data_IF_584368243852
#
_entry.id   IF_584368243852
#
_cell.length_a   1.000
_cell.length_b   1.000
_cell.length_c   1.000
_cell.angle_alpha   90.00
_cell.angle_beta   90.00
_cell.angle_gamma   90.00
#
_symmetry.space_group_name_H-M   'P 1'
#
loop_
_entity.id
_entity.type
_entity.pdbx_description
1 polymer ?
#
# COMPACT_ATOMS: atom_id res chain seq x y z
N UNK A 1 -23.84 8.26 -36.58
CA UNK A 1 -24.94 7.68 -36.01
C UNK A 1 -24.72 6.44 -36.11
N UNK A 2 -24.03 5.80 -35.14
CA UNK A 2 -24.50 4.28 -34.92
C UNK A 2 -25.44 4.21 -33.60
N UNK A 3 -26.97 3.99 -33.67
CA UNK A 3 -27.70 4.00 -32.55
C UNK A 3 -27.29 2.57 -32.27
N UNK A 4 -27.31 2.40 -30.90
CA UNK A 4 -27.81 1.13 -30.09
C UNK A 4 -28.40 -0.17 -30.63
N UNK A 5 -27.63 -1.08 -30.87
CA UNK A 5 -28.43 -2.37 -31.14
C UNK A 5 -29.01 -3.09 -30.05
N UNK A 6 -29.01 -2.48 -28.77
CA UNK A 6 -28.89 -3.40 -27.98
C UNK A 6 -30.35 -3.17 -26.68
N UNK A 7 -31.40 -2.60 -27.59
CA UNK A 7 -32.86 -2.65 -26.78
C UNK A 7 -33.78 -3.48 -27.07
N UNK A 8 -33.14 -4.61 -27.75
CA UNK A 8 -34.29 -6.33 -28.13
C UNK A 8 -33.86 -7.37 -27.15
N UNK A 9 -33.03 -7.13 -26.32
CA UNK A 9 -32.56 -7.88 -25.48
C UNK A 9 -33.22 -7.91 -23.94
N UNK A 10 -34.20 -7.94 -22.99
CA UNK A 10 -34.37 -7.38 -21.96
C UNK A 10 -33.62 -7.54 -20.99
N UNK A 11 -32.46 -7.22 -20.89
CA UNK A 11 -31.25 -7.17 -20.16
C UNK A 11 -31.18 -5.79 -18.94
N UNK A 12 -32.26 -5.95 -17.94
CA UNK A 12 -31.94 -4.98 -17.04
C UNK A 12 -30.47 -4.64 -16.66
N UNK A 13 -29.67 -3.71 -16.94
CA UNK A 13 -28.97 -3.43 -16.33
C UNK A 13 -28.60 -3.71 -14.69
N UNK A 14 -28.56 -5.13 -14.03
CA UNK A 14 -28.36 -4.85 -12.40
C UNK A 14 -27.26 -3.91 -11.94
N UNK A 15 -27.78 -3.32 -11.59
CA UNK A 15 -26.77 -2.11 -10.85
C UNK A 15 -26.09 -2.94 -9.89
N UNK A 16 -24.59 -3.64 -9.96
CA UNK A 16 -23.91 -4.31 -9.29
C UNK A 16 -24.42 -3.64 -7.70
N UNK A 17 -25.21 -4.98 -7.13
CA UNK A 17 -25.86 -4.60 -5.79
C UNK A 17 -24.50 -4.73 -5.02
N UNK A 18 -24.17 -3.59 -4.71
CA UNK A 18 -22.91 -3.17 -3.35
C UNK A 18 -23.57 -3.89 -2.44
N UNK A 19 -22.65 -5.03 -1.80
CA UNK A 19 -23.23 -5.81 -1.05
C UNK A 19 -22.78 -5.06 0.14
N UNK A 20 -23.41 -4.22 1.05
CA UNK A 20 -23.32 -3.63 2.11
C UNK A 20 -22.69 -4.89 3.30
N UNK A 21 -21.46 -5.14 3.09
CA UNK A 21 -20.80 -5.87 3.76
C UNK A 21 -20.81 -5.64 5.72
N UNK A 22 -20.38 -6.07 6.18
CA UNK A 22 -20.62 -5.68 7.83
C UNK A 22 -18.88 -5.21 7.68
N UNK A 23 -18.86 -3.75 8.70
CA UNK A 23 -17.54 -3.01 8.33
C UNK A 23 -16.82 -4.25 9.68
N UNK A 24 -15.53 -4.23 9.43
CA UNK A 24 -14.57 -4.50 10.23
C UNK A 24 -13.67 -3.70 10.77
N UNK A 25 -13.13 -3.91 12.53
CA UNK A 25 -12.35 -3.14 13.11
C UNK A 25 -10.98 -3.65 13.21
N UNK A 26 -10.09 -2.93 12.09
CA UNK A 26 -8.39 -3.36 11.93
C UNK A 26 -8.22 -2.22 13.31
N UNK A 27 -6.19 -2.35 14.05
CA UNK A 27 -5.27 -1.73 14.55
C UNK A 27 -4.40 -1.11 13.15
N UNK A 28 -4.69 -0.18 12.55
CA UNK A 28 -3.49 0.73 11.52
C UNK A 28 -2.66 1.47 12.70
N UNK A 29 -1.34 1.85 11.78
CA UNK A 29 -0.70 3.08 11.97
C UNK A 29 -1.58 4.26 11.49
N UNK A 30 -1.27 5.32 12.19
CA UNK A 30 -0.87 6.44 11.24
C UNK A 30 0.41 7.58 11.67
N UNK A 31 0.40 8.45 10.58
CA UNK A 31 1.49 8.88 10.76
C UNK A 31 0.86 10.58 10.51
N UNK A 32 0.58 11.67 11.91
CA UNK A 32 0.37 12.14 11.54
C UNK A 32 0.80 13.81 10.85
N UNK A 33 0.39 14.51 9.63
CA UNK A 33 0.70 15.45 9.55
C UNK A 33 1.30 16.89 10.16
N UNK A 34 0.59 16.58 11.34
CA UNK A 34 1.10 17.92 12.35
C UNK A 34 2.41 17.42 13.15
N UNK A 35 2.97 16.36 13.24
CA UNK A 35 4.30 16.19 13.29
C UNK A 35 4.23 15.49 14.27
N UNK A 36 3.32 14.83 15.25
CA UNK A 36 2.83 14.26 16.54
C UNK A 36 2.99 12.84 15.67
N UNK A 37 3.83 11.94 17.27
CA UNK A 37 4.52 10.66 16.95
C UNK A 37 3.45 9.81 16.10
N UNK A 38 3.66 8.99 15.29
CA UNK A 38 3.37 7.82 15.20
C UNK A 38 2.63 7.16 16.08
N UNK A 39 1.21 6.76 15.89
CA UNK A 39 0.95 5.88 16.61
C UNK A 39 -0.22 5.07 16.52
N UNK A 40 -0.97 3.58 17.06
CA UNK A 40 -1.41 2.73 16.07
C UNK A 40 -2.84 3.23 17.01
N UNK A 41 -3.83 3.35 15.89
CA UNK A 41 -5.88 3.20 15.71
C UNK A 41 -5.72 2.20 15.81
N UNK A 42 -7.11 1.87 16.23
CA UNK A 42 -8.75 1.68 15.35
C UNK A 42 -9.07 2.33 14.15
N UNK A 43 -9.17 1.26 12.94
CA UNK A 43 -9.43 1.88 11.65
C UNK A 43 -10.92 0.63 11.60
N UNK A 44 -11.96 1.60 11.36
CA UNK A 44 -13.23 0.87 10.96
C UNK A 44 -13.11 0.42 9.05
N UNK A 45 -13.46 -0.14 8.39
CA UNK A 45 -13.37 -0.35 7.40
C UNK A 45 -15.11 0.07 6.42
N UNK A 46 -15.24 0.67 5.29
CA UNK A 46 -15.87 0.83 4.15
C UNK A 46 -15.79 -0.02 2.89
N UNK A 47 -17.21 -0.43 2.56
CA UNK A 47 -17.22 -1.05 1.15
C UNK A 47 -16.98 0.41 0.35
N UNK A 48 -15.90 0.05 -0.75
CA UNK A 48 -15.70 1.34 -2.01
C UNK A 48 -15.77 0.68 -3.28
N UNK A 49 -16.68 1.33 -4.22
CA UNK A 49 -16.42 0.93 -5.99
C UNK A 49 -15.87 1.70 -6.46
N UNK A 50 -15.15 2.81 -6.03
CA UNK A 50 -14.78 3.51 -7.30
C UNK A 50 -13.24 4.10 -5.99
N UNK A 51 -12.25 3.74 -7.04
CA UNK A 51 -11.02 4.21 -6.69
C UNK A 51 -9.54 3.70 -7.05
N UNK A 52 -8.95 3.73 -6.50
CA UNK A 52 -6.99 3.14 -7.23
C UNK A 52 -7.40 1.73 -5.83
N UNK A 53 -7.98 1.85 -4.87
CA UNK A 53 -8.13 0.46 -4.01
C UNK A 53 -9.43 -0.06 -4.31
N UNK A 54 -10.00 -0.13 -5.53
CA UNK A 54 -10.92 -0.48 -5.15
C UNK A 54 -10.95 -2.35 -5.37
N UNK A 55 -10.26 -3.19 -5.72
CA UNK A 55 -9.93 -4.18 -6.03
C UNK A 55 -9.73 -4.74 -4.53
N UNK A 56 -9.80 -4.09 -3.24
CA UNK A 56 -9.79 -4.58 -1.87
C UNK A 56 -11.03 -5.03 -1.70
N UNK A 57 -12.00 -4.09 -2.02
CA UNK A 57 -13.40 -3.97 -1.93
C UNK A 57 -14.03 -3.39 -0.82
N UNK A 58 -13.41 -3.22 0.59
CA UNK A 58 -13.11 -2.68 1.69
C UNK A 58 -12.02 -1.91 2.12
N UNK A 59 -11.98 -0.75 2.31
CA UNK A 59 -10.81 -0.35 2.84
C UNK A 59 -11.16 0.52 4.41
N UNK A 60 -9.99 0.47 5.15
CA UNK A 60 -10.17 1.84 6.63
C UNK A 60 -10.75 3.05 5.96
N UNK A 61 -11.95 3.27 6.84
CA UNK A 61 -12.58 4.33 6.66
C UNK A 61 -11.69 5.74 7.27
N UNK A 62 -11.01 6.46 6.03
CA UNK A 62 -10.75 7.67 6.74
C UNK A 62 -10.46 8.75 6.89
N UNK A 63 -12.29 9.32 6.41
CA UNK A 63 -12.88 10.81 6.17
C UNK A 63 -13.12 11.38 7.22
N UNK A 64 -12.54 11.12 8.42
CA UNK A 64 -12.87 11.60 9.78
C UNK A 64 -11.57 12.46 9.68
N UNK A 65 -10.58 11.94 9.29
CA UNK A 65 -9.12 12.39 9.49
C UNK A 65 -9.09 13.58 8.04
N UNK A 66 -9.36 12.95 6.82
CA UNK A 66 -9.46 13.63 5.76
C UNK A 66 -9.89 14.80 5.49
N UNK A 67 -9.93 16.00 5.88
CA UNK A 67 -10.67 17.48 5.99
C UNK A 67 -12.07 17.63 5.10
N UNK A 68 -11.62 17.03 4.11
CA UNK A 68 -12.55 17.02 2.86
C UNK A 68 -12.99 15.71 2.21
N UNK A 69 -14.12 16.02 1.49
CA UNK A 69 -14.34 14.31 0.77
C UNK A 69 -13.60 14.49 -0.36
N UNK A 70 -12.92 15.46 -0.86
CA UNK A 70 -12.52 15.32 -2.19
C UNK A 70 -11.01 14.51 -2.18
N UNK A 71 -10.46 14.58 -0.56
CA UNK A 71 -8.86 13.74 0.13
C UNK A 71 -9.66 12.43 -0.29
N UNK A 72 -10.35 12.34 0.35
CA UNK A 72 -11.16 10.35 0.50
C UNK A 72 -11.54 10.33 -0.87
N UNK A 73 -11.80 11.03 -1.91
CA UNK A 73 -12.14 10.57 -3.22
C UNK A 73 -11.00 10.35 -4.20
N UNK A 74 -10.22 11.02 -3.90
CA UNK A 74 -8.46 11.22 -4.56
C UNK A 74 -7.59 11.01 -3.72
N UNK A 75 -7.73 9.70 -3.06
CA UNK A 75 -6.57 8.63 -2.06
C UNK A 75 -5.99 8.15 -3.22
N UNK A 76 -5.02 7.22 -2.77
CA UNK A 76 -4.38 6.22 -3.14
C UNK A 76 -3.50 5.27 -2.11
N UNK A 77 -2.71 4.83 -3.06
CA UNK A 77 -2.45 3.60 -2.29
C UNK A 77 -1.01 2.65 -2.87
N UNK A 78 0.04 2.38 -2.33
CA UNK A 78 1.15 1.95 -2.50
C UNK A 78 1.27 0.26 -1.74
N UNK A 79 2.10 -0.30 -1.81
CA UNK A 79 2.37 -1.88 -1.31
C UNK A 79 4.17 -1.81 -0.89
N UNK A 80 3.85 -2.30 0.18
CA UNK A 80 5.70 -2.75 0.43
C UNK A 80 4.94 -3.87 1.13
N UNK A 81 6.48 -4.72 1.21
CA UNK A 81 6.68 -6.19 2.04
C UNK A 81 7.79 -5.88 2.68
N UNK A 82 7.74 -6.49 3.61
CA UNK A 82 8.74 -6.68 5.35
C UNK A 82 9.03 -8.23 5.10
N UNK A 83 10.24 -8.66 4.98
CA UNK A 83 10.45 -9.93 5.23
C UNK A 83 11.89 -10.25 5.71
N UNK A 84 11.70 -11.35 6.16
CA UNK A 84 13.22 -11.86 7.10
C UNK A 84 13.73 -11.98 6.51
N UNK A 85 14.66 -12.72 4.87
CA UNK A 85 15.72 -13.26 4.78
C UNK A 85 15.59 -13.21 3.19
N UNK A 86 16.19 -12.55 2.26
CA UNK A 86 16.34 -12.52 0.87
C UNK A 86 16.27 -13.58 -0.05
N UNK A 87 16.10 -14.85 0.03
CA UNK A 87 15.75 -16.17 0.22
C UNK A 87 14.57 -16.65 0.22
N UNK A 88 13.61 -16.28 0.09
CA UNK A 88 11.80 -16.98 0.30
C UNK A 88 11.98 -16.58 -1.89
N UNK A 89 11.38 -17.90 -2.30
CA UNK A 89 11.39 -17.96 -3.24
C UNK A 89 9.86 -17.13 -3.83
N UNK A 90 9.80 -16.36 -4.48
CA UNK A 90 8.52 -15.93 -5.33
C UNK A 90 7.17 -16.73 -4.99
N UNK A 91 6.60 -16.98 -4.26
CA UNK A 91 4.92 -17.14 -4.21
C UNK A 91 4.17 -16.60 -5.32
N UNK A 92 3.88 -17.09 -6.33
CA UNK A 92 3.55 -16.46 -7.27
C UNK A 92 2.48 -15.44 -7.49
N UNK A 93 2.57 -13.96 -6.96
CA UNK A 93 1.71 -13.31 -6.77
C UNK A 93 1.46 -12.29 -8.21
N UNK A 94 1.56 -13.10 -8.97
CA UNK A 94 2.14 -12.38 -10.72
C UNK A 94 0.25 -12.27 -11.26
N UNK A 95 -0.70 -12.28 -10.85
CA UNK A 95 -1.90 -11.72 -11.62
C UNK A 95 -2.76 -10.23 -10.93
N UNK A 96 -2.22 -9.55 -10.44
CA UNK A 96 -2.47 -8.69 -9.98
C UNK A 96 -1.69 -7.07 -9.41
N UNK A 97 -0.55 -7.57 -9.87
CA UNK A 97 0.80 -6.47 -9.62
C UNK A 97 1.77 -5.77 -10.92
N UNK A 98 0.54 -5.68 -11.97
CA UNK A 98 1.24 -4.81 -13.09
C UNK A 98 1.06 -3.61 -12.83
N UNK A 99 -0.05 -3.20 -12.12
CA UNK A 99 0.01 -1.07 -12.08
C UNK A 99 0.41 -1.09 -10.81
N UNK A 100 0.54 -1.91 -9.42
CA UNK A 100 0.86 -1.06 -8.45
C UNK A 100 2.78 -1.83 -7.82
N UNK A 101 3.09 -0.89 -8.09
CA UNK A 101 4.58 -0.67 -7.93
C UNK A 101 4.77 -1.03 -6.04
N UNK A 102 5.70 -2.28 -6.12
CA UNK A 102 5.68 -3.10 -4.71
C UNK A 102 6.61 -3.01 -4.20
N UNK A 103 7.65 -2.14 -3.32
CA UNK A 103 8.69 -1.85 -2.53
C UNK A 103 8.99 -2.79 -1.60
N UNK A 104 10.29 -3.52 -1.32
CA UNK A 104 10.26 -4.64 -0.80
C UNK A 104 11.86 -4.45 0.67
N UNK A 105 11.10 -4.73 1.98
CA UNK A 105 12.78 -4.16 2.68
C UNK A 105 12.87 -6.11 3.31
N UNK A 106 14.24 -6.15 3.88
CA UNK A 106 14.69 -7.19 4.31
C UNK A 106 15.22 -6.51 6.22
N UNK A 107 14.46 -6.85 6.88
CA UNK A 107 14.87 -7.15 8.41
C UNK A 107 15.84 -7.59 8.79
N UNK A 108 17.33 -6.82 8.89
CA UNK A 108 18.09 -7.46 9.88
C UNK A 108 18.05 -8.38 10.82
N UNK A 109 18.47 -9.56 10.79
CA UNK A 109 18.23 -10.81 12.15
C UNK A 109 18.18 -10.13 13.69
N UNK A 110 17.12 -9.50 13.88
CA UNK A 110 16.34 -9.68 15.06
C UNK A 110 15.05 -10.44 14.88
N UNK A 111 14.85 -11.78 15.68
CA UNK A 111 13.47 -12.23 15.80
C UNK A 111 12.34 -11.89 16.30
N UNK A 112 13.01 -10.34 17.15
CA UNK A 112 12.18 -9.15 17.56
C UNK A 112 10.82 -8.63 16.87
N UNK A 113 11.27 -8.51 15.66
CA UNK A 113 10.78 -7.74 14.77
C UNK A 113 9.74 -9.12 13.64
N UNK A 114 9.71 -10.36 14.37
CA UNK A 114 8.72 -11.81 13.32
C UNK A 114 6.87 -11.19 13.31
N UNK A 115 6.72 -10.37 13.65
CA UNK A 115 5.52 -9.81 14.19
C UNK A 115 4.99 -8.70 13.12
N UNK A 116 6.19 -7.96 12.90
CA UNK A 116 6.19 -7.03 11.77
C UNK A 116 6.19 -7.65 10.50
N UNK A 117 6.76 -8.83 10.22
CA UNK A 117 6.72 -9.27 8.82
C UNK A 117 5.31 -9.43 7.70
N UNK A 118 5.45 -9.20 6.68
CA UNK A 118 4.17 -9.39 5.79
C UNK A 118 4.05 -8.22 4.97
N UNK A 119 2.71 -8.27 4.49
CA UNK A 119 2.10 -7.40 3.74
C UNK A 119 1.86 -6.08 3.94
N UNK A 120 1.90 -4.72 3.55
CA UNK A 120 1.31 -3.67 3.83
C UNK A 120 1.00 -2.66 2.90
N UNK A 121 -0.42 -1.99 3.08
CA UNK A 121 -0.45 -0.87 2.36
C UNK A 121 -0.41 0.60 2.80
N UNK A 122 0.01 1.40 2.12
CA UNK A 122 0.18 3.01 2.58
C UNK A 122 -1.00 3.92 1.95
N UNK A 123 -2.25 4.11 2.67
CA UNK A 123 -2.83 5.02 2.39
C UNK A 123 -2.70 6.87 2.51
N UNK A 124 -2.85 7.30 1.70
CA UNK A 124 -2.59 8.50 1.77
C UNK A 124 -3.45 9.28 0.42
N UNK A 125 -3.70 10.80 0.62
CA UNK A 125 -3.92 11.93 -0.25
C UNK A 125 -3.63 12.20 -0.75
N UNK A 126 -4.03 12.62 -2.38
CA UNK A 126 -3.12 13.37 -3.26
C UNK A 126 -3.21 15.43 -2.93
N UNK A 127 -2.69 15.95 -3.25
CA UNK A 127 -2.70 17.33 -3.25
C UNK A 127 -3.52 18.33 -3.39
N UNK A 128 -4.65 18.15 -2.41
CA UNK A 128 -6.11 18.20 -2.51
C UNK A 128 -6.28 19.20 -0.94
N UNK A 129 -7.23 20.31 -1.47
CA UNK A 129 -7.45 20.98 -0.27
C UNK A 129 -6.87 21.63 0.89
N UNK A 130 -6.00 22.09 0.26
CA UNK A 130 -4.91 23.08 1.08
C UNK A 130 -4.04 21.61 2.37
N UNK A 131 -4.40 20.22 1.58
CA UNK A 131 -3.68 19.25 2.97
C UNK A 131 -2.02 19.49 3.16
N UNK A 132 -1.88 19.74 4.48
CA UNK A 132 0.06 20.31 4.11
C UNK A 132 0.75 18.57 4.09
N UNK A 133 1.82 18.85 3.09
CA UNK A 133 2.73 18.18 2.92
C UNK A 133 3.25 17.72 4.45
N UNK A 134 3.25 16.07 4.51
CA UNK A 134 3.46 14.97 5.29
C UNK A 134 4.83 15.25 5.40
N UNK A 135 5.69 15.96 5.83
CA UNK A 135 7.24 15.07 5.73
C UNK A 135 7.85 14.59 7.28
N UNK A 136 6.84 13.80 7.89
CA UNK A 136 7.25 12.96 8.77
C UNK A 136 7.18 11.42 8.35
N UNK A 137 6.98 11.21 7.32
CA UNK A 137 6.60 9.74 6.77
C UNK A 137 7.89 9.68 6.54
N UNK A 138 8.77 8.34 6.72
CA UNK A 138 10.07 8.02 6.88
C UNK A 138 10.34 7.82 4.78
N UNK A 139 11.82 8.23 4.73
CA UNK A 139 12.25 8.24 3.27
C UNK A 139 12.38 6.84 2.84
N UNK A 140 12.13 5.41 3.77
CA UNK A 140 12.30 4.43 3.43
C UNK A 140 10.63 3.83 2.81
N UNK A 141 9.88 4.23 3.16
CA UNK A 141 8.40 4.17 2.46
C UNK A 141 7.92 5.33 1.31
N UNK A 142 8.46 5.92 1.02
CA UNK A 142 8.61 7.25 0.00
C UNK A 142 8.88 6.69 -0.90
N UNK A 143 7.94 6.32 -1.82
CA UNK A 143 7.80 5.84 -3.35
C UNK A 143 8.98 6.81 -4.13
N UNK A 144 9.97 6.08 -4.73
CA UNK A 144 10.49 7.01 -5.88
C UNK A 144 10.03 6.79 -7.08
N UNK A 145 9.25 7.63 -7.75
CA UNK A 145 8.82 7.95 -8.67
C UNK A 145 9.54 7.88 -9.80
N UNK A 146 10.64 8.53 -9.95
CA UNK A 146 11.78 8.70 -11.01
C UNK A 146 13.21 9.02 -10.31
N UNK A 147 14.34 9.16 -11.05
CA UNK A 147 15.36 9.84 -10.33
C UNK A 147 15.54 11.18 -10.14
N UNK A 148 14.37 11.71 -10.39
CA UNK A 148 14.24 12.96 -9.83
C UNK A 148 13.18 13.75 -8.38
N UNK A 149 12.13 12.59 -8.78
CA UNK A 149 11.01 12.88 -7.96
C UNK A 149 10.67 11.62 -6.68
N UNK A 150 10.71 12.04 -5.28
CA UNK A 150 10.09 11.23 -4.79
C UNK A 150 8.90 11.58 -4.39
N UNK A 151 7.64 10.49 -3.95
CA UNK A 151 6.37 10.70 -4.39
C UNK A 151 6.04 11.71 -3.21
N UNK A 152 5.02 12.76 -2.92
CA UNK A 152 5.09 13.54 -1.86
C UNK A 152 3.55 13.13 -0.94
N UNK A 153 3.58 12.74 0.13
CA UNK A 153 2.48 12.87 0.64
C UNK A 153 1.56 14.03 1.43
N UNK A 154 0.73 14.00 1.37
CA UNK A 154 -0.52 15.30 1.79
C UNK A 154 -1.54 14.37 3.01
N UNK A 155 -1.56 15.51 3.73
CA UNK A 155 -1.98 14.80 5.22
C UNK A 155 -1.98 14.25 5.86
N UNK A 156 -2.45 13.32 6.73
CA UNK A 156 -2.22 12.10 7.85
C UNK A 156 -2.11 10.91 6.63
N UNK A 157 -1.06 9.79 7.22
CA UNK A 157 -0.82 8.77 6.45
C UNK A 157 -1.04 7.48 7.32
N UNK A 158 -1.78 6.56 6.36
CA UNK A 158 -2.41 5.54 7.41
C UNK A 158 -1.47 3.59 6.50
N UNK A 159 -1.23 3.26 7.97
CA UNK A 159 -0.24 1.95 6.83
C UNK A 159 -1.20 1.09 7.52
N UNK A 160 -1.60 0.03 6.61
CA UNK A 160 -2.51 -1.35 7.15
C UNK A 160 -2.10 -2.53 6.63
N UNK A 161 -2.10 -3.54 7.50
CA UNK A 161 -0.99 -5.11 7.20
C UNK A 161 -2.11 -5.58 6.51
N UNK A 162 -2.27 -6.71 5.90
CA UNK A 162 -2.56 -7.39 5.23
C UNK A 162 -2.05 -8.68 5.37
N UNK A 163 -3.23 -9.67 5.45
CA UNK A 163 -3.10 -11.05 5.93
C UNK A 163 -2.65 -11.73 4.54
N UNK A 164 -1.66 -12.91 5.03
CA UNK A 164 -0.80 -13.64 3.70
C UNK A 164 -1.47 -14.28 2.95
N UNK A 165 -3.08 -14.52 2.94
CA UNK A 165 -4.16 -15.20 1.96
C UNK A 165 -4.34 -13.59 1.24
N UNK A 166 -4.39 -12.66 1.51
CA UNK A 166 -4.57 -11.35 0.89
C UNK A 166 -6.37 -10.96 0.94
N UNK A 167 -7.15 -12.33 0.23
CA UNK A 167 -8.40 -12.19 0.61
C UNK A 167 -8.65 -13.12 1.46
N UNK A 168 -10.48 -12.76 1.93
CA UNK A 168 -10.74 -13.91 3.05
C UNK A 168 -11.51 -14.57 2.15
N UNK A 169 -12.72 -14.96 3.12
CA UNK A 169 -12.99 -15.94 2.67
C UNK A 169 -14.91 -15.96 2.12
N UNK A 170 -14.62 -14.29 1.29
CA UNK A 170 -15.57 -13.81 0.81
C UNK A 170 -15.17 -12.63 0.26
N UNK A 171 -13.95 -13.35 -0.54
CA UNK A 171 -13.23 -12.51 -1.63
C UNK A 171 -12.80 -10.78 -1.55
N UNK A 172 -12.95 -10.42 -0.45
CA UNK A 172 -12.78 -9.09 0.35
C UNK A 172 -11.20 -9.47 0.75
N UNK A 173 -10.61 -7.98 0.92
CA UNK A 173 -9.00 -8.17 1.20
C UNK A 173 -9.06 -8.79 3.09
N UNK A 174 -8.04 -9.70 3.24
CA UNK A 174 -7.92 -9.47 4.72
C UNK A 174 -7.04 -8.65 5.00
N UNK A 175 -7.56 -8.49 6.20
CA UNK A 175 -6.51 -7.42 7.23
C UNK A 175 -5.98 -7.81 8.15
N UNK A 176 -4.84 -7.47 8.78
CA UNK A 176 -4.40 -8.19 10.44
C UNK A 176 -3.72 -6.88 10.88
N UNK A 177 -4.02 -6.85 12.23
CA UNK A 177 -3.47 -5.75 12.70
C UNK A 177 -2.05 -5.26 12.98
N UNK A 178 -1.50 -4.09 12.98
CA UNK A 178 -0.44 -3.58 12.51
C UNK A 178 0.13 -3.93 13.96
N UNK A 179 1.56 -4.77 14.10
CA UNK A 179 1.90 -4.84 16.11
C UNK A 179 2.68 -3.64 16.26
N UNK A 180 2.90 -3.41 17.52
CA UNK A 180 3.28 -2.18 17.79
C UNK A 180 4.47 -1.93 17.67
N UNK A 181 5.37 -3.15 17.68
CA UNK A 181 6.57 -3.04 17.42
C UNK A 181 7.00 -2.68 16.07
N UNK A 182 5.82 -2.21 15.07
CA UNK A 182 6.20 -1.95 13.66
C UNK A 182 6.28 -0.53 13.94
N UNK A 183 5.79 0.20 15.01
CA UNK A 183 6.49 1.76 15.29
C UNK A 183 8.29 2.28 15.67
N UNK A 184 8.52 1.24 16.14
CA UNK A 184 10.14 1.46 15.97
C UNK A 184 10.70 1.53 14.17
N UNK A 185 10.26 1.05 13.67
CA UNK A 185 10.57 1.33 11.85
C UNK A 185 10.16 2.77 11.54
N UNK A 186 9.65 3.62 12.09
CA UNK A 186 8.85 4.62 11.98
C UNK A 186 9.64 5.93 12.56
N UNK A 187 10.36 5.57 13.49
CA UNK A 187 11.05 6.99 14.19
C UNK A 187 12.02 6.90 14.19
N UNK A 188 12.78 6.49 12.73
CA UNK A 188 14.44 6.69 12.84
C UNK A 188 14.90 6.02 11.65
N UNK A 189 15.25 6.96 10.24
CA UNK A 189 15.53 6.75 9.27
C UNK A 189 16.81 5.87 9.33
N UNK A 190 17.77 6.35 10.45
CA UNK A 190 19.47 6.05 10.55
C UNK A 190 19.33 4.52 11.46
N UNK A 191 18.33 4.16 12.21
CA UNK A 191 17.98 2.74 12.70
C UNK A 191 17.18 2.02 11.58
N UNK A 192 16.73 2.97 10.80
CA UNK A 192 15.72 2.23 10.06
C UNK A 192 17.08 1.67 9.09
N UNK A 193 17.89 2.25 8.39
CA UNK A 193 19.06 1.69 7.68
C UNK A 193 19.79 0.59 8.07
N UNK A 194 19.95 0.46 9.49
CA UNK A 194 20.69 -1.14 10.33
C UNK A 194 19.60 -1.67 10.16
N UNK A 195 18.26 -1.89 9.89
CA UNK A 195 17.47 -3.08 10.10
C UNK A 195 16.57 -2.78 9.03
N UNK A 196 16.34 -2.28 7.94
CA UNK A 196 15.81 -2.61 7.01
C UNK A 196 16.67 -2.28 5.64
N UNK A 197 16.88 -3.28 4.81
CA UNK A 197 17.86 -3.34 3.84
C UNK A 197 16.79 -3.02 2.29
N UNK A 198 16.66 -2.18 1.60
CA UNK A 198 16.37 -2.13 0.23
C UNK A 198 16.25 -3.43 -0.44
N UNK A 199 15.50 -3.98 -1.40
CA UNK A 199 15.62 -4.46 -2.58
C UNK A 199 15.91 -3.49 -3.38
N UNK A 200 17.05 -3.20 -3.81
CA UNK A 200 16.67 -1.97 -5.18
C UNK A 200 16.40 -3.12 -6.53
N UNK A 201 15.17 -2.92 -7.16
CA UNK A 201 15.79 -3.68 -8.59
C UNK A 201 16.61 -3.64 -9.14
N UNK A 202 17.53 -4.43 -8.81
CA UNK A 202 18.63 -4.34 -10.02
C UNK A 202 17.59 -4.85 -11.43
N UNK A 203 17.58 -3.88 -12.59
CA UNK A 203 17.38 -4.22 -13.69
C UNK A 203 18.87 -5.12 -14.31
N UNK A 204 18.56 -6.68 -14.19
CA UNK A 204 18.89 -7.42 -15.07
C UNK A 204 19.24 -6.68 -16.00
N UNK A 205 20.40 -5.85 -16.50
CA UNK A 205 20.93 -5.27 -17.48
C UNK A 205 21.80 -6.42 -18.34
N UNK A 206 20.87 -6.66 -19.20
CA UNK A 206 21.72 -8.02 -20.71
C UNK A 206 22.96 -7.68 -20.07
N UNK A 207 23.55 -8.53 -19.72
CA UNK A 207 25.02 -9.25 -20.21
C UNK A 207 25.13 -9.71 -21.11
N UNK A 208 25.44 -8.76 -22.11
CA UNK A 208 26.15 -9.18 -23.60
C UNK A 208 27.70 -9.33 -23.27
N UNK A 209 27.54 -10.47 -23.24
CA UNK A 209 29.02 -11.12 -23.11
C UNK A 209 29.76 -10.36 -23.95
N UNK A 210 30.62 -9.35 -23.58
CA UNK A 210 31.72 -9.17 -24.44
C UNK A 210 32.75 -10.22 -24.26
N UNK A 211 33.09 -10.67 -25.59
CA UNK A 211 33.49 -12.01 -25.65
C UNK A 211 35.07 -11.12 -25.90
N UNK A 212 36.31 -11.53 -25.11
CA UNK A 212 37.52 -11.01 -25.05
C UNK A 212 38.66 -11.68 -25.85
N UNK A 213 39.48 -10.75 -26.72
CA UNK A 213 40.89 -11.12 -27.21
C UNK A 213 41.24 -12.22 -28.27
N UNK A 214 40.98 -11.76 -29.35
CA UNK A 214 42.63 -11.76 -29.86
C UNK A 214 43.44 -13.54 -30.24
N UNK A 215 43.12 -14.01 -31.25
CA UNK A 215 44.12 -14.22 -31.89
C UNK A 215 43.94 -14.44 -33.69
#
# INVERSE_FOLDING_TARGET
MFASIWSYLGWKEEEPVIQSYPPVTIVGARIPADGTPAHLLPLTTTSVSSATDNFLLHVPDLRSYWISEQAWRLRDLHRFDLQKDGRVPLSQHLQQTEDLKSLRFFVQQHDTYRYCLGTYYVFYSFAVDDLPINKFVPRWIEEEIDAHSSLCYFGDVFIVKISPGEVGQDGRAAYEDVDPMFLDFLVDDAACSKTLIPLLHVREGQSMVGSPDIF
#
